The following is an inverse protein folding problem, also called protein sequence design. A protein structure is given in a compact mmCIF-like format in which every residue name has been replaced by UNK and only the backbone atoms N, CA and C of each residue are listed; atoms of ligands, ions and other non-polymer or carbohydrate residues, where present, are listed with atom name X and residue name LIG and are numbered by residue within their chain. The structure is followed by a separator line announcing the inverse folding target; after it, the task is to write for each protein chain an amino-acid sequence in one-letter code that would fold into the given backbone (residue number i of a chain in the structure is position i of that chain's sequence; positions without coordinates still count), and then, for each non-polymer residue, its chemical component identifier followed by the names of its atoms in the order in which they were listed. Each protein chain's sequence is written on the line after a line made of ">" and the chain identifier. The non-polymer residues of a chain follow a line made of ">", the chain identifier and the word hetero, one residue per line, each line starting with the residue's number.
data_IF_132765893816
#
_entry.id   IF_132765893816
#
_cell.length_a   1.000
_cell.length_b   1.000
_cell.length_c   1.000
_cell.angle_alpha   90.00
_cell.angle_beta   90.00
_cell.angle_gamma   90.00
#
_symmetry.space_group_name_H-M   'P 1'
#
loop_
_entity.id
_entity.type
_entity.pdbx_description
1 polymer ?
#
# COMPACT_ATOMS: atom_id res chain seq x y z
N UNK A 1 18.87 8.15 37.47
CA UNK A 1 19.59 7.81 36.73
C UNK A 1 19.24 6.78 35.51
N UNK A 2 17.93 7.24 34.53
CA UNK A 2 17.62 5.88 34.47
C UNK A 2 18.61 5.54 32.33
N UNK A 3 19.46 4.73 32.63
CA UNK A 3 20.18 5.08 30.67
C UNK A 3 19.07 4.05 29.86
N UNK A 4 18.47 5.44 29.20
CA UNK A 4 17.35 4.29 28.12
C UNK A 4 18.88 3.90 26.90
N UNK A 5 18.95 2.77 26.70
CA UNK A 5 19.58 2.77 26.12
C UNK A 5 18.88 3.47 24.26
N UNK A 6 20.32 3.95 23.48
CA UNK A 6 20.02 4.42 22.50
C UNK A 6 19.43 3.83 21.78
N UNK A 7 18.70 3.52 20.37
CA UNK A 7 18.39 2.49 19.33
C UNK A 7 19.47 2.68 18.66
N UNK A 8 20.76 2.03 18.79
CA UNK A 8 21.90 1.19 18.26
C UNK A 8 20.85 0.31 16.68
N UNK A 9 20.95 1.28 15.29
CA UNK A 9 20.21 0.75 14.26
C UNK A 9 20.98 -1.06 14.52
N UNK A 10 19.81 -1.48 14.42
CA UNK A 10 20.02 -3.04 14.09
C UNK A 10 20.43 -3.18 12.72
N UNK A 11 21.65 -3.18 11.83
CA UNK A 11 21.94 -3.27 10.72
C UNK A 11 20.80 -4.57 9.88
N UNK A 12 20.14 -3.79 8.91
CA UNK A 12 19.00 -5.41 8.23
C UNK A 12 20.07 -6.16 8.18
N UNK A 13 19.61 -7.55 7.89
CA UNK A 13 20.27 -8.47 7.49
C UNK A 13 20.56 -8.60 5.97
N UNK A 14 21.48 -8.74 5.07
CA UNK A 14 21.51 -8.72 3.45
C UNK A 14 21.08 -9.03 2.97
N UNK A 15 19.99 -8.17 2.45
CA UNK A 15 18.85 -8.21 1.55
C UNK A 15 18.90 -7.45 0.12
N UNK A 16 18.98 -9.42 -0.42
CA UNK A 16 19.24 -8.99 -2.17
C UNK A 16 18.50 -7.83 -2.84
N UNK A 17 17.60 -7.71 -1.88
CA UNK A 17 16.63 -6.76 -2.32
C UNK A 17 16.90 -5.26 -2.81
N UNK A 18 17.03 -4.84 -3.92
CA UNK A 18 17.97 -3.29 -4.46
C UNK A 18 17.09 -2.04 -4.30
N UNK A 19 15.52 -2.60 -4.62
CA UNK A 19 14.56 -1.52 -4.90
C UNK A 19 13.86 -1.55 -3.40
N UNK A 20 13.73 -0.34 -3.65
CA UNK A 20 12.69 0.31 -1.60
C UNK A 20 11.38 -0.51 -1.98
N UNK A 21 11.38 -1.74 -0.46
CA UNK A 21 10.08 -2.35 -0.76
C UNK A 21 9.13 -2.27 0.92
N UNK A 22 7.89 -2.85 0.74
CA UNK A 22 7.20 -2.54 1.58
C UNK A 22 6.37 -3.95 2.06
N UNK A 23 6.15 -3.78 3.40
CA UNK A 23 6.14 -4.94 4.18
C UNK A 23 4.20 -4.88 4.53
N UNK A 24 3.76 -6.40 4.83
CA UNK A 24 2.27 -6.17 5.17
C UNK A 24 2.02 -7.58 6.32
N UNK A 25 1.69 -7.44 6.96
CA UNK A 25 0.77 -8.43 8.08
C UNK A 25 -0.35 -8.43 8.32
N UNK A 26 -0.74 -9.03 7.53
CA UNK A 26 -2.37 -8.94 7.13
C UNK A 26 -2.97 -8.69 8.00
N UNK A 27 -4.02 -7.57 8.45
CA UNK A 27 -4.43 -7.12 9.37
C UNK A 27 -4.26 -6.64 10.42
N UNK A 28 -2.42 -6.80 10.56
CA UNK A 28 -1.80 -6.02 12.09
C UNK A 28 -1.24 -5.04 11.43
N UNK A 29 -1.92 -4.23 11.71
CA UNK A 29 -1.01 -2.87 11.15
C UNK A 29 0.43 -2.60 12.30
N UNK A 30 0.15 -3.17 13.66
CA UNK A 30 1.31 -2.90 14.40
C UNK A 30 2.44 -3.82 14.38
N UNK A 31 2.30 -4.89 14.00
CA UNK A 31 2.88 -6.19 13.05
C UNK A 31 3.67 -6.13 12.43
N UNK A 32 3.04 -5.07 11.12
CA UNK A 32 3.47 -4.16 10.12
C UNK A 32 4.48 -3.74 10.58
N UNK A 33 4.59 -2.80 11.40
CA UNK A 33 5.14 -1.79 11.90
C UNK A 33 6.80 -2.41 12.02
N UNK A 34 6.50 -3.34 13.21
CA UNK A 34 7.31 -4.30 13.65
C UNK A 34 8.53 -4.55 12.60
N UNK A 35 7.59 -5.73 11.79
CA UNK A 35 8.24 -6.28 10.35
C UNK A 35 9.22 -4.99 9.42
N UNK A 36 8.42 -4.04 9.22
CA UNK A 36 8.98 -2.87 8.62
C UNK A 36 10.42 -2.70 9.52
N UNK A 37 10.28 -2.70 10.88
CA UNK A 37 12.18 -1.95 11.08
C UNK A 37 12.60 -3.32 12.03
N UNK A 38 12.27 -4.26 11.67
CA UNK A 38 13.01 -5.28 11.57
C UNK A 38 13.67 -5.61 10.17
N UNK A 39 13.25 -5.32 9.06
CA UNK A 39 13.41 -5.66 7.54
C UNK A 39 14.48 -4.66 6.67
N UNK A 40 14.04 -2.94 7.51
CA UNK A 40 14.39 -2.07 6.67
C UNK A 40 13.06 -1.98 5.68
N UNK A 41 11.93 -2.00 5.27
CA UNK A 41 11.25 -1.87 5.15
C UNK A 41 11.15 0.18 4.82
N UNK A 42 10.57 0.33 3.75
CA UNK A 42 10.32 1.90 3.54
C UNK A 42 8.26 2.08 3.69
N UNK A 43 7.47 1.20 3.41
CA UNK A 43 6.29 1.19 3.78
C UNK A 43 5.68 -0.01 3.86
N UNK A 44 4.46 0.57 4.68
CA UNK A 44 3.35 -1.08 5.04
C UNK A 44 2.04 -0.22 4.52
N UNK A 45 1.40 -1.14 3.95
CA UNK A 45 0.23 -1.54 3.56
C UNK A 45 -1.03 -1.58 4.19
N UNK A 46 -2.24 -1.45 5.11
CA UNK A 46 -2.92 -1.65 5.78
C UNK A 46 -4.04 -1.41 5.80
N UNK A 47 -5.23 -1.68 6.58
CA UNK A 47 -6.40 -1.50 6.79
C UNK A 47 -6.46 -0.68 8.21
N UNK A 48 -6.06 0.72 8.03
CA UNK A 48 -5.81 1.48 9.63
C UNK A 48 -6.90 1.89 9.79
N UNK A 49 -7.98 2.03 9.58
CA UNK A 49 -9.22 2.94 9.63
C UNK A 49 -10.30 2.55 9.43
N UNK A 50 -11.67 2.51 10.22
CA UNK A 50 -13.09 1.92 10.03
C UNK A 50 -12.99 1.00 10.23
N UNK A 51 -14.49 0.54 10.45
CA UNK A 51 -14.94 -1.08 10.68
C UNK A 51 -15.57 -1.55 9.87
N UNK A 52 -15.42 -3.01 9.42
CA UNK A 52 -15.92 -3.91 8.21
C UNK A 52 -16.76 -5.32 8.54
N UNK A 53 -17.39 -5.77 8.30
CA UNK A 53 -18.09 -6.90 8.10
C UNK A 53 -17.12 -7.55 7.21
N UNK A 54 -16.60 -8.92 7.20
CA UNK A 54 -15.83 -9.94 6.50
C UNK A 54 -16.46 -11.02 6.69
N UNK A 55 -16.10 -12.51 6.17
CA UNK A 55 -15.43 -13.65 6.25
C UNK A 55 -14.63 -14.22 7.67
N UNK A 56 -14.25 -13.11 7.76
CA UNK A 56 -12.94 -12.91 9.77
C UNK A 56 -13.79 -11.91 10.52
N UNK A 57 -15.30 -11.88 10.20
CA UNK A 57 -16.09 -11.34 11.43
C UNK A 57 -15.66 -10.27 11.30
N UNK A 58 -15.85 -8.99 12.52
CA UNK A 58 -16.03 -7.56 12.64
C UNK A 58 -14.39 -7.44 12.71
N UNK A 59 -13.90 -6.43 11.89
CA UNK A 59 -12.68 -5.58 11.68
C UNK A 59 -13.25 -4.16 12.58
N UNK A 60 -12.56 -4.33 13.89
CA UNK A 60 -12.55 -3.15 14.71
C UNK A 60 -11.45 -2.57 14.85
N UNK A 61 -11.32 -1.77 13.91
CA UNK A 61 -9.59 -0.94 13.74
C UNK A 61 -9.33 0.50 15.05
N UNK A 62 -8.39 0.53 15.58
CA UNK A 62 -8.01 1.29 16.03
C UNK A 62 -6.47 1.91 15.66
N UNK A 63 -6.99 3.26 14.72
CA UNK A 63 -5.57 4.04 13.80
C UNK A 63 -4.51 4.39 15.37
N UNK A 64 -5.45 5.13 16.31
CA UNK A 64 -4.71 5.46 17.59
C UNK A 64 -4.16 5.05 18.06
N UNK A 65 -4.11 3.23 18.14
CA UNK A 65 -3.27 2.45 19.20
C UNK A 65 -2.15 2.29 18.02
N UNK A 66 -2.47 2.12 16.68
CA UNK A 66 -1.03 1.80 15.78
C UNK A 66 -0.45 3.15 15.60
N UNK A 67 -1.06 3.90 15.45
CA UNK A 67 0.48 5.28 15.21
C UNK A 67 0.96 5.28 16.21
N UNK A 68 0.28 5.30 17.60
CA UNK A 68 1.27 5.20 18.90
C UNK A 68 2.41 4.20 18.95
N UNK A 69 1.96 3.16 18.59
CA UNK A 69 3.13 2.09 18.23
C UNK A 69 3.69 2.38 17.31
N UNK A 70 3.96 3.15 16.34
CA UNK A 70 4.66 3.28 15.56
C UNK A 70 5.99 4.58 16.15
N UNK A 71 5.21 5.57 16.98
CA UNK A 71 5.82 6.82 17.32
C UNK A 71 6.45 5.68 18.22
N UNK A 72 6.47 5.18 19.15
CA UNK A 72 6.99 4.27 20.19
C UNK A 72 8.32 3.79 19.88
N UNK A 73 8.07 2.89 18.19
CA UNK A 73 9.02 2.12 18.01
C UNK A 73 10.30 3.08 17.05
N UNK A 74 9.68 4.36 17.15
CA UNK A 74 11.00 5.13 15.99
C UNK A 74 10.75 4.81 14.61
N UNK A 75 9.37 4.26 14.21
CA UNK A 75 8.91 4.22 12.93
C UNK A 75 8.02 5.46 11.92
N UNK A 76 8.82 6.69 12.84
CA UNK A 76 7.92 7.76 11.83
C UNK A 76 8.24 7.72 9.92
N UNK A 77 9.50 7.38 9.99
CA UNK A 77 9.99 7.24 8.81
C UNK A 77 9.38 6.34 7.40
N UNK A 78 8.51 5.45 8.43
CA UNK A 78 7.51 4.10 7.40
C UNK A 78 6.54 4.69 6.85
N UNK A 79 6.65 4.70 5.59
CA UNK A 79 5.35 5.33 4.97
C UNK A 79 4.23 4.46 5.15
N UNK A 80 2.54 5.34 5.10
CA UNK A 80 1.47 4.41 5.20
C UNK A 80 0.63 4.32 4.51
N UNK A 81 -0.08 3.48 3.76
CA UNK A 81 -0.50 3.16 2.58
C UNK A 81 -1.57 2.51 3.41
N UNK A 82 -3.18 3.53 3.15
CA UNK A 82 -4.12 3.33 3.80
C UNK A 82 -5.40 2.63 3.18
N UNK A 83 -5.55 1.16 3.18
CA UNK A 83 -6.51 0.86 2.38
C UNK A 83 -7.92 1.13 2.72
N UNK A 84 -8.61 1.83 1.73
CA UNK A 84 -10.07 2.22 2.14
C UNK A 84 -11.25 1.47 1.93
N UNK A 85 -10.76 0.50 1.05
CA UNK A 85 -11.63 -0.49 0.43
C UNK A 85 -11.30 -1.55 0.18
N UNK A 86 -11.23 -2.70 1.20
CA UNK A 86 -11.05 -3.70 1.45
C UNK A 86 -11.28 -4.79 0.42
N UNK A 87 -10.75 -5.85 0.38
CA UNK A 87 -11.20 -7.30 -0.06
C UNK A 87 -11.57 -7.64 0.27
N UNK A 88 -13.12 -8.20 0.46
CA UNK A 88 -14.10 -9.29 0.77
C UNK A 88 -14.79 -8.74 2.24
N UNK A 89 -14.80 -7.96 2.08
CA UNK A 89 -15.22 -6.64 2.97
C UNK A 89 -16.08 -5.34 2.60
N UNK A 90 -17.00 -4.77 3.72
CA UNK A 90 -17.86 -4.34 3.51
C UNK A 90 -18.15 -3.31 5.05
N UNK A 91 -18.21 -1.76 4.58
CA UNK A 91 -17.73 -0.75 5.55
C UNK A 91 -19.20 -1.02 6.71
N UNK A 92 -18.88 -1.54 7.77
CA UNK A 92 -20.35 -1.04 8.80
C UNK A 92 -21.21 -0.16 8.82
N UNK A 93 -20.79 0.84 8.52
CA UNK A 93 -21.37 2.42 8.33
C UNK A 93 -21.79 2.04 6.96
N UNK A 94 -23.11 2.87 6.64
CA UNK A 94 -23.76 3.40 5.28
C UNK A 94 -23.46 4.26 4.83
N UNK A 95 -21.68 4.91 4.76
CA UNK A 95 -20.84 5.91 4.37
C UNK A 95 -20.66 5.70 3.24
N UNK A 96 -20.95 7.04 2.62
CA UNK A 96 -20.09 6.83 0.73
C UNK A 96 -18.83 7.40 0.61
N UNK A 97 -18.33 6.51 0.18
CA UNK A 97 -16.71 6.09 -0.40
C UNK A 97 -15.77 7.48 0.05
N UNK A 98 -16.23 8.74 -1.61
CA UNK A 98 -15.72 9.84 -0.76
C UNK A 98 -15.65 10.51 0.24
N UNK A 99 -17.13 10.34 1.46
CA UNK A 99 -17.39 10.75 2.04
C UNK A 99 -16.47 10.11 3.33
N UNK A 100 -15.72 8.52 3.28
CA UNK A 100 -14.81 7.76 3.92
C UNK A 100 -13.50 8.24 3.76
N UNK A 101 -13.07 8.40 2.24
CA UNK A 101 -12.13 9.35 1.74
C UNK A 101 -11.67 10.46 2.49
N UNK A 102 -12.42 11.89 2.49
CA UNK A 102 -11.86 13.11 2.52
C UNK A 102 -11.47 12.87 4.76
N UNK A 103 -12.76 11.98 5.14
CA UNK A 103 -12.31 11.72 6.45
C UNK A 103 -11.27 11.00 6.91
N UNK A 104 -10.43 10.31 6.62
CA UNK A 104 -9.49 9.63 6.33
C UNK A 104 -8.55 10.60 6.06
N UNK A 105 -8.02 11.54 4.79
CA UNK A 105 -7.48 12.16 4.54
C UNK A 105 -7.25 13.08 6.07
N UNK A 106 -8.78 13.61 6.05
CA UNK A 106 -8.66 15.01 7.14
C UNK A 106 -7.98 14.49 8.30
N UNK A 107 -8.07 13.25 8.91
CA UNK A 107 -8.05 12.88 10.24
C UNK A 107 -7.07 11.94 10.43
N UNK A 108 -6.19 11.15 9.69
CA UNK A 108 -5.49 10.57 9.73
C UNK A 108 -3.98 10.57 8.62
N UNK A 109 -3.77 11.69 7.77
CA UNK A 109 -2.84 12.28 6.92
C UNK A 109 -2.15 11.16 6.06
N UNK A 110 -2.92 9.92 5.34
CA UNK A 110 -2.03 8.66 5.33
C UNK A 110 -0.94 9.32 4.17
N UNK A 111 -0.22 9.03 3.99
CA UNK A 111 1.10 9.23 3.15
C UNK A 111 0.55 8.69 1.41
N UNK A 112 -0.34 7.70 1.49
CA UNK A 112 -1.25 7.25 0.19
C UNK A 112 -2.75 6.71 0.57
N UNK A 113 -3.61 6.64 -0.45
CA UNK A 113 -4.86 6.03 -0.22
C UNK A 113 -4.71 4.71 -1.01
N UNK A 114 -5.12 3.52 -0.98
CA UNK A 114 -5.17 2.53 -1.56
C UNK A 114 -6.96 2.03 -1.75
N UNK A 115 -7.51 2.05 -3.40
CA UNK A 115 -8.67 2.01 -3.56
C UNK A 115 -8.37 0.59 -4.24
N UNK A 116 -9.52 -0.39 -3.87
CA UNK A 116 -9.34 -1.74 -4.89
C UNK A 116 -10.78 -1.73 -5.30
N UNK A 117 -10.86 -2.56 -6.59
CA UNK A 117 -11.98 -2.72 -6.98
C UNK A 117 -13.29 -4.09 -5.64
N UNK A 118 -14.41 -4.25 -6.13
CA UNK A 118 -14.99 -5.16 -5.38
C UNK A 118 -14.86 -6.34 -5.23
N UNK A 119 -13.79 -6.89 -6.24
CA UNK A 119 -13.63 -8.76 -6.36
C UNK A 119 -11.73 -8.55 -7.03
N UNK A 120 -10.82 -9.56 -6.36
CA UNK A 120 -10.16 -9.95 -7.15
C UNK A 120 -10.81 -10.11 -8.59
N UNK A 121 -9.87 -10.08 -9.08
CA UNK A 121 -9.64 -10.48 -10.48
C UNK A 121 -10.40 -9.79 -11.46
N UNK A 122 -11.49 -8.79 -11.10
CA UNK A 122 -12.66 -7.69 -11.38
C UNK A 122 -11.96 -6.96 -11.98
N UNK A 123 -11.94 -6.27 -12.31
CA UNK A 123 -11.77 -4.47 -13.38
C UNK A 123 -11.84 -3.38 -12.32
N UNK A 124 -10.99 -3.37 -11.87
CA UNK A 124 -11.22 -2.11 -10.39
C UNK A 124 -11.94 -0.90 -11.52
N UNK A 125 -13.24 -1.00 -10.56
CA UNK A 125 -14.47 -0.04 -10.72
C UNK A 125 -13.87 1.65 -11.30
N UNK A 126 -13.09 2.02 -12.15
CA UNK A 126 -12.81 2.80 -12.92
C UNK A 126 -13.23 3.97 -12.16
N UNK A 127 -14.66 3.92 -12.20
CA UNK A 127 -15.51 5.23 -12.03
C UNK A 127 -15.50 5.25 -10.22
N UNK A 128 -15.35 4.43 -9.35
CA UNK A 128 -14.91 4.62 -8.26
C UNK A 128 -13.60 5.51 -7.51
N UNK A 129 -12.66 4.93 -8.46
CA UNK A 129 -11.45 5.36 -8.12
C UNK A 129 -11.23 6.57 -8.74
N UNK A 130 -11.90 7.14 -9.78
CA UNK A 130 -11.60 8.21 -10.11
C UNK A 130 -12.24 9.35 -9.43
N UNK A 131 -13.85 8.81 -8.54
CA UNK A 131 -14.26 9.59 -7.49
C UNK A 131 -13.75 9.92 -6.51
N UNK A 132 -13.10 9.07 -6.11
CA UNK A 132 -11.71 8.78 -4.82
C UNK A 132 -10.96 10.18 -5.26
N UNK A 133 -9.96 9.95 -6.25
CA UNK A 133 -9.15 10.78 -6.78
C UNK A 133 -9.67 12.08 -7.10
N UNK A 134 -11.07 12.58 -7.50
CA UNK A 134 -11.46 14.09 -7.48
C UNK A 134 -11.67 14.29 -6.50
N UNK A 135 -12.27 13.58 -5.29
CA UNK A 135 -12.49 14.07 -4.02
C UNK A 135 -11.32 14.40 -3.14
N UNK A 136 -10.46 13.57 -3.26
CA UNK A 136 -8.82 14.03 -2.37
C UNK A 136 -7.61 14.31 -3.52
N UNK A 137 -7.73 15.39 -4.32
CA UNK A 137 -6.79 15.48 -5.34
C UNK A 137 -5.34 16.00 -4.49
N UNK A 138 -5.22 16.43 -3.23
CA UNK A 138 -3.49 16.45 -2.92
C UNK A 138 -3.03 15.37 -2.60
N UNK A 139 -4.20 14.15 -2.50
CA UNK A 139 -3.50 12.84 -2.05
C UNK A 139 -3.07 11.88 -2.81
N UNK A 140 -1.97 10.99 -2.58
CA UNK A 140 -1.81 10.48 -3.12
C UNK A 140 -3.04 8.97 -2.94
N UNK A 141 -3.39 8.39 -4.93
CA UNK A 141 -4.40 7.52 -4.89
C UNK A 141 -3.66 6.11 -5.52
N UNK A 142 -3.54 4.97 -5.22
CA UNK A 142 -3.66 3.87 -5.75
C UNK A 142 -4.49 2.63 -5.91
N UNK A 143 -3.96 2.74 -7.66
CA UNK A 143 -5.55 1.32 -7.89
C UNK A 143 -4.40 0.09 -7.21
N UNK A 144 -5.25 -0.65 -5.80
CA UNK A 144 -4.73 -1.37 -4.87
C UNK A 144 -4.65 -2.68 -5.42
N UNK A 145 -5.75 -3.36 -6.17
CA UNK A 145 -6.26 -4.50 -6.54
C UNK A 145 -7.25 -4.27 -8.06
N UNK A 146 -6.46 -5.27 -8.96
CA UNK A 146 -7.08 -5.53 -10.14
C UNK A 146 -6.73 -4.66 -11.42
N UNK A 147 -5.22 -4.57 -10.99
CA UNK A 147 -4.44 -3.47 -12.02
C UNK A 147 -3.40 -4.97 -12.94
N UNK A 148 -4.29 -5.07 -14.20
CA UNK A 148 -3.52 -6.00 -14.96
C UNK A 148 -3.13 -5.30 -16.55
N UNK A 149 -2.24 -6.01 -17.28
CA UNK A 149 -1.37 -5.23 -18.58
C UNK A 149 -3.03 -4.46 -19.59
N UNK A 150 -4.10 -5.52 -19.23
CA UNK A 150 -4.91 -4.80 -20.11
C UNK A 150 -5.85 -3.90 -19.66
N UNK A 151 -5.13 -3.19 -18.54
CA UNK A 151 -6.20 -1.83 -17.72
C UNK A 151 -5.02 -1.00 -17.02
N UNK A 152 -3.62 -1.43 -17.13
CA UNK A 152 -2.85 -0.67 -16.40
C UNK A 152 -3.00 0.68 -16.66
N UNK A 153 -2.84 1.19 -18.41
CA UNK A 153 -2.84 2.42 -19.24
C UNK A 153 -4.15 3.37 -18.41
N UNK A 154 -5.19 2.61 -18.46
CA UNK A 154 -6.53 3.23 -18.01
C UNK A 154 -6.31 3.62 -16.60
N UNK A 155 -6.11 2.61 -15.61
CA UNK A 155 -5.83 2.99 -14.04
C UNK A 155 -5.07 4.16 -13.64
N UNK A 156 -4.08 4.17 -14.35
CA UNK A 156 -2.61 4.90 -14.25
C UNK A 156 -3.24 6.45 -14.97
N UNK A 157 -4.24 6.50 -15.76
CA UNK A 157 -4.43 8.07 -16.53
C UNK A 157 -5.35 8.64 -15.15
N UNK A 158 -5.67 7.91 -14.28
CA UNK A 158 -7.02 8.69 -13.20
C UNK A 158 -5.97 8.44 -11.80
N UNK A 159 -5.72 6.91 -11.12
CA UNK A 159 -4.84 7.03 -10.17
C UNK A 159 -3.21 7.56 -10.39
N UNK A 160 -2.62 7.99 -9.17
CA UNK A 160 -1.36 8.41 -9.95
C UNK A 160 -0.66 7.00 -10.44
N UNK A 161 -1.11 6.13 -9.76
CA UNK A 161 -0.38 4.44 -9.24
C UNK A 161 -1.27 3.47 -9.32
N UNK A 162 -0.49 2.07 -9.24
CA UNK A 162 -0.95 0.62 -8.83
C UNK A 162 -0.26 -0.16 -8.00
N UNK A 163 -0.89 -0.94 -7.20
CA UNK A 163 -0.04 -2.16 -6.67
C UNK A 163 -0.81 -3.47 -7.58
N UNK A 164 -0.24 -4.12 -7.88
CA UNK A 164 -0.33 -5.39 -8.50
C UNK A 164 0.61 -6.89 -8.18
N UNK A 165 -0.11 -7.84 -8.35
CA UNK A 165 0.69 -8.88 -8.18
C UNK A 165 0.27 -10.34 -9.03
N UNK A 166 -0.61 -10.71 -9.27
CA UNK A 166 -1.30 -11.75 -10.05
C UNK A 166 -1.13 -11.71 -11.33
N UNK A 167 -0.48 -10.21 -11.98
CA UNK A 167 -0.37 -10.26 -13.28
C UNK A 167 1.23 -10.82 -13.29
N UNK A 168 1.89 -11.16 -12.54
CA UNK A 168 3.05 -11.70 -12.58
C UNK A 168 3.14 -13.03 -12.41
N UNK A 169 2.01 -13.96 -11.43
CA UNK A 169 1.71 -15.22 -11.93
C UNK A 169 1.81 -15.71 -12.92
N UNK A 170 2.14 -17.29 -13.19
CA UNK A 170 1.70 -17.83 -13.97
C UNK A 170 0.53 -18.32 -14.60
N UNK A 171 -0.31 -17.93 -15.56
CA UNK A 171 -1.51 -17.76 -16.65
C UNK A 171 -2.45 -17.01 -15.15
N UNK A 172 -1.83 -15.42 -14.80
CA UNK A 172 -2.87 -14.62 -13.74
C UNK A 172 -3.41 -15.41 -12.37
N UNK A 173 -2.72 -16.73 -12.81
CA UNK A 173 -3.64 -17.34 -11.28
C UNK A 173 -3.00 -17.13 -9.88
N UNK A 174 -3.14 -16.67 -8.50
CA UNK A 174 -2.77 -16.18 -7.52
C UNK A 174 -1.67 -17.23 -6.86
N UNK A 175 -2.51 -18.59 -7.29
CA UNK A 175 -2.23 -19.69 -6.77
C UNK A 175 -0.60 -20.30 -7.03
N UNK A 176 -0.33 -19.56 -8.56
CA UNK A 176 0.69 -20.18 -8.66
C UNK A 176 2.06 -19.49 -8.10
N UNK A 177 2.78 -20.47 -7.65
CA UNK A 177 4.36 -20.03 -7.62
C UNK A 177 5.25 -19.68 -8.87
N UNK A 178 4.95 -19.78 -9.65
CA UNK A 178 5.66 -19.76 -10.68
C UNK A 178 5.55 -18.15 -11.62
N UNK A 179 6.58 -17.01 -11.74
CA UNK A 179 6.83 -15.73 -12.49
C UNK A 179 6.54 -16.23 -13.97
N UNK A 180 5.85 -15.60 -14.54
CA UNK A 180 6.07 -16.10 -15.88
C UNK A 180 7.01 -14.77 -16.61
N UNK A 181 6.77 -13.79 -15.99
CA UNK A 181 7.17 -12.75 -17.19
C UNK A 181 8.26 -12.14 -16.75
N UNK A 182 9.78 -12.09 -17.66
CA UNK A 182 10.82 -11.20 -17.33
C UNK A 182 10.67 -9.97 -18.65
N UNK A 183 9.42 -9.74 -19.79
CA UNK A 183 10.19 -9.25 -20.52
C UNK A 183 8.89 -7.96 -20.44
N UNK A 184 8.40 -6.96 -19.69
CA UNK A 184 8.23 -5.95 -19.26
C UNK A 184 8.38 -4.83 -18.19
N UNK A 185 9.95 -5.23 -18.09
CA UNK A 185 10.74 -4.13 -16.62
C UNK A 185 10.26 -2.57 -17.88
N UNK A 186 10.05 -2.87 -18.72
CA UNK A 186 9.72 -1.19 -19.33
C UNK A 186 8.15 -0.58 -18.66
N UNK A 187 7.51 -1.70 -19.30
CA UNK A 187 6.40 -1.14 -18.93
C UNK A 187 5.88 -0.90 -17.04
N UNK A 188 6.53 -1.75 -16.59
CA UNK A 188 6.34 -1.65 -15.12
C UNK A 188 7.21 -0.92 -14.18
N UNK A 189 8.70 -0.35 -15.36
CA UNK A 189 8.99 1.01 -14.30
C UNK A 189 8.27 1.91 -14.46
N UNK A 190 6.83 2.03 -14.94
CA UNK A 190 5.96 2.86 -14.56
C UNK A 190 5.08 2.72 -13.20
N UNK A 191 4.74 1.76 -13.15
CA UNK A 191 4.18 1.28 -11.64
C UNK A 191 5.13 1.87 -10.32
N UNK A 192 6.18 1.52 -10.62
CA UNK A 192 7.77 1.79 -9.87
C UNK A 192 7.78 3.21 -9.38
N UNK A 193 6.60 4.34 -10.18
CA UNK A 193 6.52 5.65 -10.11
C UNK A 193 6.53 6.24 -8.99
N UNK A 194 6.12 5.62 -8.33
CA UNK A 194 5.37 5.87 -6.67
C UNK A 194 6.41 6.49 -5.96
N UNK A 195 7.66 5.73 -5.84
CA UNK A 195 8.46 6.26 -4.88
C UNK A 195 8.71 7.50 -4.61
N UNK A 196 9.44 8.19 -5.89
CA UNK A 196 9.10 9.60 -5.55
C UNK A 196 8.18 10.47 -5.23
N UNK A 197 6.86 9.91 -5.30
CA UNK A 197 5.71 10.72 -5.13
C UNK A 197 5.37 10.87 -3.60
N UNK A 198 6.05 10.02 -2.72
CA UNK A 198 5.58 9.68 -1.50
C UNK A 198 7.20 9.20 -0.60
N UNK A 199 8.05 9.94 -1.03
CA UNK A 199 9.20 10.63 -0.81
C UNK A 199 10.44 9.26 -0.50
N UNK A 200 9.85 7.93 -1.02
CA UNK A 200 10.69 7.01 -1.11
C UNK A 200 11.76 7.11 -2.66
N UNK A 201 13.14 6.91 -2.16
CA UNK A 201 13.89 7.30 -3.26
C UNK A 201 14.46 6.60 -4.62
N UNK A 202 14.41 6.20 -5.36
CA UNK A 202 14.50 5.86 -6.69
C UNK A 202 15.60 5.56 -6.86
N UNK A 203 16.08 4.86 -5.83
CA UNK A 203 17.76 4.58 -5.98
C UNK A 203 17.32 3.11 -6.82
N UNK A 204 18.59 2.65 -7.63
CA UNK A 204 18.82 1.13 -8.21
C UNK A 204 17.93 0.57 -9.77
N UNK A 205 17.78 1.77 -10.34
CA UNK A 205 17.77 1.66 -11.83
C UNK A 205 19.24 1.17 -12.16
N UNK A 206 19.33 0.04 -12.51
CA UNK A 206 20.99 -0.36 -13.14
C UNK A 206 20.79 0.42 -14.75
N UNK A 207 21.82 1.47 -15.14
CA UNK A 207 21.65 1.60 -16.46
C UNK A 207 21.30 3.14 -16.82
N UNK A 208 21.45 4.30 -15.87
CA UNK A 208 21.93 5.61 -16.69
C UNK A 208 23.51 6.06 -15.99
N UNK A 209 24.77 5.50 -16.69
CA UNK A 209 25.57 6.29 -16.69
C UNK A 209 25.21 7.10 -17.95
N UNK A 210 25.85 8.54 -17.57
CA UNK A 210 25.26 9.51 -18.62
C UNK A 210 25.38 9.54 -19.88
#
# INVERSE_FOLDING_TARGET
>A
MSITPSPTAQAPAPTDIRIPFGVNVLWDPVASFDLAMATGAKFIREIFTGAYASDFGVWDTNVGETIRHQHRIGAGEVKTLFNIVPEAAVYLGNRDICSIAKSTVFNNHPDALCVSGLTAGTRTDSALLKRVKETVPDTVVLANTGVCLENVEEQLSIADGCVTATTFKKDGVFANFELTRRESVSLWRKCIIYADKIGISRALIPGKEQ
#
